data_IF_631867330729
#
_entry.id   IF_631867330729
#
_cell.length_a   1.000
_cell.length_b   1.000
_cell.length_c   1.000
_cell.angle_alpha   90.00
_cell.angle_beta   90.00
_cell.angle_gamma   90.00
#
_symmetry.space_group_name_H-M   'P 1'
#
loop_
_entity.id
_entity.type
_entity.pdbx_description
1 polymer ?
#
# COMPACT_ATOMS: atom_id res chain seq x y z
N UNK A 1 -12.57 -3.72 9.71
CA UNK A 1 -11.27 -4.67 8.99
C UNK A 1 -10.74 -3.70 8.43
N UNK A 2 -9.34 -3.92 8.37
CA UNK A 2 -8.07 -3.04 7.73
C UNK A 2 -7.59 -3.96 6.85
N UNK A 3 -7.48 -3.14 5.84
CA UNK A 3 -6.67 -3.88 4.64
C UNK A 3 -5.36 -2.67 4.79
N UNK A 4 -3.92 -3.35 4.23
CA UNK A 4 -2.87 -2.41 4.08
C UNK A 4 -2.40 -2.90 2.99
N UNK A 5 -2.23 -2.31 1.94
CA UNK A 5 -1.14 -2.35 0.28
C UNK A 5 -0.35 -1.84 0.70
N UNK A 6 1.06 -2.00 -0.34
CA UNK A 6 2.14 -1.98 -0.72
C UNK A 6 1.29 -0.30 -1.63
N UNK A 7 2.43 0.61 -1.92
CA UNK A 7 2.36 1.29 -2.60
C UNK A 7 3.05 0.42 -4.66
N UNK A 8 2.75 1.23 -5.14
CA UNK A 8 2.94 0.46 -6.95
C UNK A 8 4.58 1.60 -7.35
N UNK A 9 5.26 1.32 -7.59
CA UNK A 9 6.32 2.00 -8.57
C UNK A 9 5.79 2.66 -9.64
N UNK A 10 5.29 2.00 -10.65
CA UNK A 10 4.09 3.19 -11.53
C UNK A 10 2.58 3.64 -11.11
N UNK A 11 3.08 5.09 -11.51
CA UNK A 11 1.43 5.74 -11.41
C UNK A 11 1.28 6.45 -12.40
N UNK A 12 -0.17 6.61 -12.61
CA UNK A 12 -1.04 7.28 -13.79
C UNK A 12 -1.16 8.35 -13.09
N UNK A 13 -0.73 9.54 -13.62
CA UNK A 13 -0.78 10.84 -13.69
C UNK A 13 -2.27 11.04 -13.69
N UNK A 14 -3.22 11.79 -12.56
CA UNK A 14 -4.14 12.51 -12.65
C UNK A 14 -4.54 13.38 -13.99
N UNK A 15 -5.49 13.29 -14.87
CA UNK A 15 -6.07 14.22 -16.02
C UNK A 15 -6.00 15.77 -14.78
N UNK A 16 -5.29 16.71 -15.59
CA UNK A 16 -5.33 18.33 -15.13
C UNK A 16 -6.56 18.89 -15.29
N UNK A 17 -7.44 18.60 -15.88
CA UNK A 17 -8.66 18.96 -16.36
C UNK A 17 -9.66 18.03 -15.65
N UNK A 18 -9.59 17.15 -14.81
CA UNK A 18 -10.47 16.82 -13.91
C UNK A 18 -10.59 16.49 -12.78
N UNK A 19 -8.78 16.76 -12.53
CA UNK A 19 -8.09 16.61 -10.99
C UNK A 19 -8.86 17.70 -10.13
N UNK A 20 -8.89 17.41 -8.89
CA UNK A 20 -9.41 18.21 -7.75
C UNK A 20 -8.43 19.36 -7.19
N UNK A 21 -7.34 19.82 -7.93
CA UNK A 21 -6.34 20.37 -7.79
C UNK A 21 -4.93 20.30 -7.20
N UNK A 22 -3.95 20.67 -6.29
CA UNK A 22 -2.86 20.32 -5.45
C UNK A 22 -2.94 19.63 -4.64
N UNK A 23 -1.80 19.22 -4.01
CA UNK A 23 -1.50 18.53 -2.75
C UNK A 23 -1.95 19.19 -2.09
N UNK A 24 -3.19 19.06 -1.27
CA UNK A 24 -2.88 19.79 -0.12
C UNK A 24 -2.98 18.44 1.47
N UNK A 25 -1.92 18.41 2.09
CA UNK A 25 -0.88 17.89 2.97
C UNK A 25 -1.92 17.81 4.38
N UNK A 26 -2.91 18.92 4.76
CA UNK A 26 -3.39 19.09 5.79
C UNK A 26 -5.03 18.70 5.41
N UNK A 27 -5.21 17.93 4.09
CA UNK A 27 -6.62 17.68 4.26
C UNK A 27 -6.58 16.09 3.92
N UNK A 28 -5.06 15.22 3.75
CA UNK A 28 -4.80 13.89 3.85
C UNK A 28 -4.94 13.26 5.35
N UNK A 29 -5.78 12.01 5.35
CA UNK A 29 -6.07 11.23 6.80
C UNK A 29 -4.44 11.43 7.54
N UNK A 30 -4.72 11.12 8.68
CA UNK A 30 -3.56 11.01 9.69
C UNK A 30 -3.10 12.26 9.95
N UNK A 31 -3.45 13.71 10.04
CA UNK A 31 -3.05 14.94 10.74
C UNK A 31 -1.83 15.30 11.16
N UNK A 32 -1.58 13.97 12.47
CA UNK A 32 -0.08 14.32 12.63
C UNK A 32 0.92 13.63 12.47
N UNK A 33 0.50 13.35 11.00
CA UNK A 33 2.03 13.03 9.79
C UNK A 33 2.11 14.25 8.99
N UNK A 34 1.23 15.26 9.28
CA UNK A 34 1.44 16.39 8.45
C UNK A 34 2.81 18.03 8.06
N UNK A 35 3.34 17.46 9.03
CA UNK A 35 5.13 18.08 9.28
C UNK A 35 6.01 17.06 8.90
N UNK A 36 5.64 16.23 9.04
CA UNK A 36 6.71 14.94 8.16
C UNK A 36 6.37 14.86 6.54
N UNK A 37 5.30 14.54 6.59
CA UNK A 37 4.95 15.12 4.84
C UNK A 37 5.29 15.91 4.48
N UNK A 38 5.74 17.35 4.97
CA UNK A 38 6.30 18.64 4.58
C UNK A 38 7.71 18.07 4.36
N UNK A 39 8.14 17.90 5.22
CA UNK A 39 9.49 17.71 5.72
C UNK A 39 10.03 16.60 4.62
N UNK A 40 9.70 15.51 4.26
CA UNK A 40 9.95 14.53 3.15
C UNK A 40 9.53 15.32 2.10
N UNK A 41 8.30 15.72 1.42
CA UNK A 41 7.91 16.60 0.38
C UNK A 41 9.24 17.49 -0.40
N UNK A 42 9.63 18.54 0.84
CA UNK A 42 10.90 19.59 0.29
C UNK A 42 12.08 18.74 0.19
N UNK A 43 12.76 17.51 0.87
CA UNK A 43 13.66 16.88 1.03
C UNK A 43 13.36 15.92 -0.54
N UNK A 44 12.62 15.43 -1.07
CA UNK A 44 12.35 14.75 -2.48
C UNK A 44 12.49 16.01 -3.79
N UNK A 45 11.49 17.05 -3.66
CA UNK A 45 11.85 18.36 -4.28
C UNK A 45 13.61 18.74 -4.31
N UNK A 46 14.27 18.79 -3.25
CA UNK A 46 15.49 19.16 -3.29
C UNK A 46 16.19 18.25 -4.10
N UNK A 47 15.95 16.99 -3.42
CA UNK A 47 16.82 15.56 -3.80
C UNK A 47 16.54 15.85 -5.67
N UNK A 48 15.02 16.12 -6.28
CA UNK A 48 15.14 15.89 -8.06
C UNK A 48 15.84 16.95 -8.07
N UNK A 49 15.97 18.17 -7.59
CA UNK A 49 16.92 19.32 -7.94
C UNK A 49 18.42 19.08 -8.29
N UNK A 50 18.75 17.88 -8.33
CA UNK A 50 20.39 17.73 -7.31
C UNK A 50 20.33 16.63 -8.96
N UNK A 51 22.27 16.82 -9.21
CA UNK A 51 22.50 16.14 -10.39
C UNK A 51 22.43 14.54 -10.80
N UNK A 52 22.09 14.00 -9.19
CA UNK A 52 22.14 12.37 -9.43
C UNK A 52 20.40 12.47 -9.11
N UNK A 53 19.41 13.10 -9.23
CA UNK A 53 18.09 13.11 -9.11
C UNK A 53 18.01 11.37 -9.77
N UNK A 54 17.81 11.08 -10.93
CA UNK A 54 17.21 10.13 -11.48
C UNK A 54 17.86 8.74 -10.58
N UNK A 55 18.90 8.25 -10.21
CA UNK A 55 19.94 7.43 -8.90
C UNK A 55 18.78 7.67 -8.40
N UNK A 56 19.01 8.63 -7.10
CA UNK A 56 18.18 8.53 -5.62
C UNK A 56 17.29 8.34 -5.64
N UNK A 57 16.35 8.93 -6.78
CA UNK A 57 14.80 8.82 -6.83
C UNK A 57 14.00 7.48 -7.75
N UNK A 58 14.95 6.79 -8.07
CA UNK A 58 14.94 5.70 -9.05
C UNK A 58 14.23 5.61 -10.75
N UNK A 59 14.11 7.12 -10.53
CA UNK A 59 14.31 7.42 -12.00
C UNK A 59 14.65 6.46 -13.05
N UNK A 60 13.53 5.49 -14.17
CA UNK A 60 14.15 4.58 -15.29
C UNK A 60 14.51 6.15 -16.47
N UNK A 61 15.62 5.36 -17.18
CA UNK A 61 16.51 6.80 -17.89
C UNK A 61 15.45 6.38 -19.57
N UNK A 62 14.40 5.70 -19.46
CA UNK A 62 13.43 5.52 -20.18
C UNK A 62 12.12 7.05 -19.89
N UNK A 63 11.80 7.46 -18.64
CA UNK A 63 11.15 8.37 -18.38
C UNK A 63 11.84 9.48 -17.93
N UNK A 64 12.80 10.18 -18.27
CA UNK A 64 13.49 11.71 -17.42
C UNK A 64 12.64 12.45 -16.78
N UNK A 65 11.66 12.91 -17.89
CA UNK A 65 10.43 13.65 -17.38
C UNK A 65 10.24 13.60 -16.18
N UNK A 66 9.55 12.47 -15.28
CA UNK A 66 9.48 12.12 -13.95
C UNK A 66 10.34 13.58 -12.44
N UNK A 67 11.49 13.85 -13.15
CA UNK A 67 12.51 14.50 -12.52
C UNK A 67 11.98 15.58 -12.06
N UNK A 68 11.60 15.71 -13.56
CA UNK A 68 10.91 17.40 -13.64
C UNK A 68 9.86 17.47 -12.55
N UNK A 69 9.10 16.45 -12.52
CA UNK A 69 7.63 16.77 -12.22
C UNK A 69 7.98 16.74 -10.50
N UNK A 70 9.14 15.42 -10.27
CA UNK A 70 9.61 15.81 -8.70
C UNK A 70 9.73 17.14 -8.13
N UNK A 71 10.47 17.79 -8.65
CA UNK A 71 10.77 19.69 -8.64
C UNK A 71 9.90 20.06 -8.21
N UNK A 72 8.28 20.15 -9.04
CA UNK A 72 7.33 20.69 -8.83
C UNK A 72 6.12 20.28 -8.13
N UNK A 73 6.30 18.74 -7.52
CA UNK A 73 5.72 17.90 -6.59
C UNK A 73 4.44 18.81 -6.15
N UNK A 74 4.21 19.83 -5.48
CA UNK A 74 3.26 20.50 -5.15
C UNK A 74 2.22 20.61 -6.02
N UNK A 75 2.68 21.37 -7.20
CA UNK A 75 1.93 21.54 -8.64
C UNK A 75 1.50 20.31 -9.20
N UNK A 76 1.69 19.29 -8.95
CA UNK A 76 0.94 17.88 -9.52
C UNK A 76 -0.50 17.84 -9.19
N UNK A 77 -1.20 17.38 -10.43
CA UNK A 77 -3.17 17.07 -10.16
C UNK A 77 -2.66 16.14 -9.20
N UNK A 78 -3.87 15.93 -8.58
CA UNK A 78 -4.28 15.17 -7.52
C UNK A 78 -5.49 13.93 -7.68
N UNK A 79 -5.21 12.57 -7.25
CA UNK A 79 -6.33 11.92 -7.44
C UNK A 79 -6.64 10.90 -6.32
N UNK A 80 -7.18 9.99 -6.48
CA UNK A 80 -8.13 8.65 -5.62
C UNK A 80 -6.73 7.85 -6.31
N UNK A 81 -6.19 7.17 -4.49
CA UNK A 81 -5.64 6.63 -4.16
C UNK A 81 -4.97 5.73 -5.53
N UNK A 82 -6.54 4.86 -5.58
CA UNK A 82 -6.38 3.58 -6.38
C UNK A 82 -6.51 3.61 -7.81
N UNK A 83 -6.39 4.91 -8.12
CA UNK A 83 -6.38 5.65 -9.53
C UNK A 83 -5.00 6.00 -9.52
N UNK A 84 -4.44 6.42 -9.34
CA UNK A 84 -3.15 7.14 -9.08
C UNK A 84 -2.01 6.13 -9.09
N UNK A 85 -2.44 5.08 -8.01
CA UNK A 85 -1.67 3.77 -8.05
C UNK A 85 -1.78 2.87 -9.22
N UNK A 86 -0.71 2.31 -10.16
CA UNK A 86 -0.94 1.51 -11.16
C UNK A 86 -0.08 0.60 -11.43
N UNK A 87 -0.46 -0.69 -12.08
CA UNK A 87 0.21 -1.77 -11.86
C UNK A 87 -0.02 -3.43 -11.40
N UNK A 88 0.38 -4.25 -11.34
CA UNK A 88 0.14 -5.71 -11.48
C UNK A 88 -1.20 -5.37 -9.96
N UNK A 89 -0.74 -5.19 -8.80
CA UNK A 89 -1.71 -5.49 -8.07
C UNK A 89 -2.75 -4.21 -8.29
N UNK A 90 -2.75 -3.25 -8.12
CA UNK A 90 -3.68 -2.17 -8.95
C UNK A 90 -4.43 -2.43 -9.63
N UNK A 91 -3.94 -3.29 -10.70
CA UNK A 91 -4.93 -3.79 -11.80
C UNK A 91 -6.01 -4.78 -11.92
N UNK A 92 -6.15 -5.34 -10.50
CA UNK A 92 -7.13 -6.11 -10.09
C UNK A 92 -7.82 -5.72 -9.30
N UNK A 93 -7.59 -4.09 -8.88
CA UNK A 93 -8.74 -3.13 -8.40
C UNK A 93 -9.63 -2.47 -9.02
N UNK A 94 -10.82 -3.14 -9.40
CA UNK A 94 -12.09 -1.72 -10.15
C UNK A 94 -11.36 0.08 -9.71
N UNK A 95 -10.64 1.06 -10.38
CA UNK A 95 -10.54 1.88 -10.31
C UNK A 95 -11.94 2.65 -9.67
N UNK A 96 -13.06 2.32 -10.09
CA UNK A 96 -14.34 2.91 -8.98
C UNK A 96 -15.05 2.21 -8.24
N UNK A 97 -13.88 1.17 -7.91
CA UNK A 97 -14.51 0.60 -6.34
C UNK A 97 -14.51 1.77 -5.42
N UNK A 98 -15.65 1.56 -4.85
CA UNK A 98 -15.83 2.35 -3.49
C UNK A 98 -16.03 1.71 -2.41
N UNK A 99 -14.99 1.92 -1.67
CA UNK A 99 -14.52 1.15 -0.03
C UNK A 99 -15.54 0.91 0.62
N UNK A 100 -16.20 -0.24 1.10
CA UNK A 100 -17.44 -0.57 1.92
C UNK A 100 -16.78 0.69 3.26
N UNK A 101 -18.07 1.20 3.78
CA UNK A 101 -17.19 1.73 5.36
C UNK A 101 -17.25 1.15 6.51
N UNK A 102 -17.88 0.13 6.37
CA UNK A 102 -16.93 -1.33 7.55
C UNK A 102 -15.51 -1.76 7.32
N UNK A 103 -15.20 -1.41 5.96
CA UNK A 103 -13.61 -1.54 5.83
C UNK A 103 -12.72 -0.52 5.50
N UNK A 104 -11.84 -0.42 5.76
CA UNK A 104 -10.69 0.67 5.81
C UNK A 104 -9.35 -0.07 4.83
N UNK A 105 -9.35 1.23 3.37
CA UNK A 105 -8.23 0.65 3.24
C UNK A 105 -6.83 1.76 3.01
N UNK A 106 -5.81 1.07 3.18
CA UNK A 106 -4.66 1.94 3.93
C UNK A 106 -3.18 1.78 2.73
N UNK A 107 -2.62 2.33 1.76
CA UNK A 107 -1.45 2.49 0.69
C UNK A 107 -0.38 3.00 1.43
N UNK A 108 0.63 2.27 1.67
CA UNK A 108 2.10 2.68 2.50
C UNK A 108 3.05 3.52 2.00
N UNK A 109 3.22 4.76 1.55
CA UNK A 109 3.64 5.66 0.53
C UNK A 109 5.11 6.05 1.01
N UNK A 110 6.18 6.24 0.31
CA UNK A 110 7.30 6.28 0.54
C UNK A 110 7.31 7.90 0.94
N UNK A 111 6.55 8.61 -0.11
CA UNK A 111 6.68 10.16 -0.19
C UNK A 111 5.59 10.79 1.15
N UNK A 112 4.42 10.20 1.01
CA UNK A 112 3.42 10.55 2.22
C UNK A 112 3.04 9.39 3.81
N UNK A 113 4.02 8.48 3.95
CA UNK A 113 3.64 7.50 5.04
C UNK A 113 2.92 6.65 4.71
N UNK A 114 2.01 7.27 4.75
CA UNK A 114 0.27 6.37 5.01
C UNK A 114 -0.69 7.15 4.12
N UNK A 115 -1.43 6.82 3.18
CA UNK A 115 -2.83 7.38 2.79
C UNK A 115 -4.09 6.70 3.27
N UNK A 116 -4.93 7.44 2.96
CA UNK A 116 -6.29 6.25 3.15
C UNK A 116 -6.48 5.97 1.53
N UNK A 117 -6.89 5.15 1.15
CA UNK A 117 -7.47 4.68 -0.29
C UNK A 117 -8.78 5.55 -0.71
N UNK A 118 -9.64 5.67 0.55
CA UNK A 118 -10.97 5.86 0.43
C UNK A 118 -11.63 7.77 0.74
N UNK A 119 -10.32 8.30 1.21
CA UNK A 119 -10.76 9.70 1.12
C UNK A 119 -9.68 10.73 0.66
N UNK A 120 -8.20 10.24 0.64
CA UNK A 120 -7.57 10.88 0.32
C UNK A 120 -6.94 11.39 -1.33
N UNK A 121 -6.30 12.28 -1.56
CA UNK A 121 -5.75 12.81 -3.11
C UNK A 121 -4.45 12.76 -2.82
N UNK A 122 -3.79 12.39 -3.78
CA UNK A 122 -2.10 12.36 -3.49
C UNK A 122 -2.00 12.14 -5.32
N UNK A 123 -0.72 12.83 -5.57
CA UNK A 123 -0.25 12.88 -6.89
C UNK A 123 0.71 11.70 -7.66
N UNK A 124 0.72 11.64 -8.71
CA UNK A 124 1.90 10.47 -9.35
C UNK A 124 3.03 11.05 -8.79
N UNK A 125 3.85 10.20 -8.08
CA UNK A 125 5.18 10.75 -7.61
C UNK A 125 6.48 9.36 -7.79
N UNK A 126 7.71 9.58 -7.93
CA UNK A 126 8.14 8.63 -8.38
C UNK A 126 9.56 8.63 -6.48
N UNK A 127 9.40 7.48 -5.98
CA UNK A 127 9.89 7.31 -4.68
C UNK A 127 9.36 6.38 -3.94
N UNK A 128 10.94 5.76 -3.78
CA UNK A 128 10.19 3.65 -3.34
C UNK A 128 10.95 3.56 -1.65
N UNK A 129 10.65 2.72 -1.05
CA UNK A 129 11.25 2.83 0.23
C UNK A 129 13.11 2.72 0.46
N UNK A 130 13.35 2.33 -0.71
CA UNK A 130 14.70 2.20 -0.63
C UNK A 130 15.53 3.54 -1.66
N UNK A 131 14.64 4.56 -1.81
CA UNK A 131 15.02 5.52 -2.37
C UNK A 131 15.90 6.63 -1.42
N UNK A 132 16.85 7.71 -1.77
CA UNK A 132 17.72 7.96 -1.15
C UNK A 132 17.31 9.56 -1.09
N UNK A 133 16.98 10.20 0.41
CA UNK A 133 16.43 11.41 -0.12
C UNK A 133 17.62 12.84 0.60
N UNK A 134 17.57 14.09 0.23
CA UNK A 134 18.44 14.60 0.75
C UNK A 134 18.27 14.82 2.22
N UNK A 135 19.12 15.21 2.87
CA UNK A 135 18.77 14.83 4.73
C UNK A 135 18.29 13.98 5.37
N UNK A 136 17.83 13.18 4.66
CA UNK A 136 16.60 12.35 5.51
C UNK A 136 17.25 10.66 5.51
N UNK A 137 18.47 10.46 4.12
CA UNK A 137 18.69 9.17 3.87
C UNK A 137 17.67 8.71 3.19
N UNK A 138 17.76 7.03 3.80
CA UNK A 138 16.63 6.03 3.11
C UNK A 138 15.25 6.64 3.41
N UNK A 139 14.44 6.45 2.59
CA UNK A 139 12.68 6.94 2.93
C UNK A 139 12.36 5.95 4.02
N UNK A 140 12.46 4.43 4.09
CA UNK A 140 12.12 3.82 4.81
C UNK A 140 12.61 4.00 6.16
N UNK A 141 13.82 4.09 6.54
CA UNK A 141 14.39 4.46 7.90
C UNK A 141 13.54 5.79 8.02
N UNK A 142 13.96 6.82 7.32
CA UNK A 142 13.17 8.19 7.95
C UNK A 142 11.88 7.71 8.22
N UNK A 143 11.04 7.18 7.53
CA UNK A 143 9.49 7.38 7.74
C UNK A 143 9.36 6.01 9.14
N UNK A 144 10.02 5.38 9.29
CA UNK A 144 9.93 4.01 10.45
C UNK A 144 9.41 4.68 11.99
N UNK A 145 10.74 5.64 11.91
CA UNK A 145 10.43 6.81 13.23
C UNK A 145 8.83 7.03 13.57
N UNK A 146 8.44 7.48 12.35
CA UNK A 146 6.91 8.31 12.55
C UNK A 146 5.61 6.98 12.55
N UNK A 147 6.39 6.16 11.77
CA UNK A 147 4.63 5.27 11.47
C UNK A 147 4.42 4.05 11.91
N UNK A 148 5.92 4.03 13.48
CA UNK A 148 5.46 3.12 14.16
C UNK A 148 4.50 3.58 15.59
N UNK A 149 4.10 4.51 16.20
CA UNK A 149 3.08 4.70 16.88
C UNK A 149 1.46 4.74 16.11
N UNK A 150 2.04 5.19 14.98
CA UNK A 150 0.68 5.30 14.05
C UNK A 150 0.11 3.63 13.92
N UNK A 151 0.96 2.39 13.87
CA UNK A 151 0.58 1.56 13.43
C UNK A 151 0.37 0.92 14.73
N UNK A 152 0.89 1.62 15.85
CA UNK A 152 0.33 0.64 17.14
C UNK A 152 -1.10 1.31 17.49
N UNK A 153 -1.30 2.72 16.80
CA UNK A 153 -2.48 3.55 17.33
C UNK A 153 -3.89 2.43 16.18
N UNK A 154 -3.50 2.25 14.89
CA UNK A 154 -4.39 1.52 14.22
C UNK A 154 -5.18 0.02 15.18
N UNK A 155 -3.62 -0.41 15.41
CA UNK A 155 -4.33 -1.71 16.00
C UNK A 155 -5.25 -1.64 17.26
N UNK A 156 -4.73 -0.66 18.04
CA UNK A 156 -5.89 -0.13 19.10
C UNK A 156 -7.40 0.77 18.36
N UNK A 157 -7.53 0.55 16.71
CA UNK A 157 -8.78 1.41 16.58
C UNK A 157 -9.37 -0.26 16.49
N UNK A 158 -8.77 -1.08 15.80
CA UNK A 158 -9.27 -2.40 15.10
C UNK A 158 -9.71 -3.48 16.79
N UNK A 159 -8.91 -3.11 17.48
CA UNK A 159 -9.15 -4.15 18.66
C UNK A 159 -10.51 -3.63 18.84
N UNK A 160 -11.20 -2.37 19.11
CA UNK A 160 -12.30 -1.53 19.40
C UNK A 160 -13.45 -1.91 18.59
N UNK A 161 -13.01 -2.40 17.18
CA UNK A 161 -14.00 -2.22 16.11
C UNK A 161 -14.95 -3.82 16.16
N UNK A 162 -15.77 -3.86 15.40
CA UNK A 162 -16.67 -5.12 14.98
C UNK A 162 -15.82 -5.92 14.20
N UNK A 163 -14.66 -6.17 13.82
CA UNK A 163 -13.87 -6.89 13.00
C UNK A 163 -12.29 -6.54 13.00
N UNK A 164 -11.91 -7.74 14.06
CA UNK A 164 -10.80 -6.78 15.03
C UNK A 164 -9.47 -7.59 13.59
N UNK A 165 -9.60 -7.64 12.66
CA UNK A 165 -8.73 -8.41 12.09
C UNK A 165 -7.76 -7.11 10.75
N UNK A 166 -6.30 -7.50 10.82
CA UNK A 166 -6.41 -7.00 9.53
C UNK A 166 -5.26 -7.56 8.40
N UNK A 167 -5.27 -7.50 7.49
CA UNK A 167 -5.15 -8.12 6.18
C UNK A 167 -3.63 -7.04 5.77
N UNK A 168 -2.29 -7.84 5.75
CA UNK A 168 -1.34 -7.14 5.30
C UNK A 168 -1.04 -7.27 4.46
N UNK A 169 -1.18 -6.97 3.39
CA UNK A 169 -0.81 -7.13 1.46
C UNK A 169 0.78 -6.66 1.46
N UNK A 170 1.60 -5.74 2.55
CA UNK A 170 2.40 -4.98 1.99
C UNK A 170 3.74 -6.03 2.29
N UNK A 171 4.54 -5.30 1.08
CA UNK A 171 6.34 -6.04 0.98
C UNK A 171 7.36 -5.74 2.29
N UNK A 172 8.15 -7.10 2.21
CA UNK A 172 8.81 -6.60 3.59
C UNK A 172 9.84 -5.56 4.08
N UNK A 173 10.08 -4.24 2.72
CA UNK A 173 10.62 -3.67 3.39
C UNK A 173 9.57 -2.05 3.75
N UNK A 174 7.91 -2.06 3.28
CA UNK A 174 7.17 -1.46 3.74
C UNK A 174 6.64 -1.87 5.49
N UNK A 175 6.41 -2.93 5.49
CA UNK A 175 6.42 -3.54 6.64
C UNK A 175 6.83 -3.28 7.75
N UNK A 176 8.79 -2.98 7.71
CA UNK A 176 9.72 -2.70 8.06
C UNK A 176 9.07 -1.28 8.70
N UNK A 177 8.68 -0.37 7.57
CA UNK A 177 8.55 0.83 8.28
C UNK A 177 7.29 1.39 9.27
N UNK A 178 6.12 0.46 9.05
CA UNK A 178 5.10 0.40 10.14
C UNK A 178 4.88 -0.81 10.53
N UNK A 179 5.52 -1.34 11.57
CA UNK A 179 5.21 -2.88 11.81
C UNK A 179 3.88 -2.72 12.68
N UNK A 180 3.37 -4.01 12.19
CA UNK A 180 2.37 -4.47 13.00
C UNK A 180 2.31 -5.67 13.22
N UNK A 181 1.77 -6.30 14.39
CA UNK A 181 1.87 -7.49 14.68
C UNK A 181 0.44 -8.32 15.40
N UNK A 182 0.11 -9.56 15.54
CA UNK A 182 -1.12 -9.73 16.10
C UNK A 182 -0.93 -9.32 17.72
N UNK A 183 -1.98 -9.05 18.29
CA UNK A 183 -2.26 -9.01 19.62
C UNK A 183 -3.69 -10.17 20.44
N UNK A 184 -3.41 -10.01 21.65
CA UNK A 184 -4.66 -10.71 22.25
C UNK A 184 -6.01 -10.20 21.79
N UNK A 185 -6.35 -9.18 20.87
CA UNK A 185 -7.55 -8.26 20.54
C UNK A 185 -7.52 -8.42 19.35
N UNK A 186 -6.36 -8.38 17.97
CA UNK A 186 -6.24 -8.06 17.02
C UNK A 186 -5.51 -8.97 16.09
N UNK A 187 -5.89 -10.00 15.20
CA UNK A 187 -5.38 -10.69 14.20
C UNK A 187 -4.34 -10.06 12.95
N UNK A 188 -3.43 -10.12 13.12
CA UNK A 188 -2.97 -9.09 11.77
C UNK A 188 -1.99 -10.44 10.92
N UNK A 189 -2.96 -10.85 9.58
CA UNK A 189 -2.92 -11.92 8.47
C UNK A 189 -1.94 -11.37 7.41
N UNK A 190 -0.41 -11.44 7.56
CA UNK A 190 0.40 -11.82 6.35
C UNK A 190 -0.07 -12.50 4.80
N UNK A 191 -0.72 -11.81 4.02
CA UNK A 191 -0.54 -12.16 2.53
C UNK A 191 0.61 -12.45 2.01
N UNK A 192 0.60 -13.98 1.69
CA UNK A 192 1.89 -14.54 1.26
C UNK A 192 1.62 -15.50 0.05
N UNK A 193 1.80 -15.51 -0.76
CA UNK A 193 1.17 -15.95 -2.17
C UNK A 193 2.69 -16.99 -2.43
N UNK A 194 2.20 -18.36 -2.58
CA UNK A 194 3.08 -19.35 -2.58
C UNK A 194 2.74 -19.92 -4.16
N UNK A 195 3.68 -20.31 -4.93
CA UNK A 195 3.56 -21.26 -6.06
C UNK A 195 4.01 -22.65 -5.68
N UNK A 196 2.70 -23.79 -6.24
CA UNK A 196 3.38 -25.18 -5.70
C UNK A 196 3.42 -25.89 -7.11
N UNK A 197 4.58 -26.47 -6.95
CA UNK A 197 4.82 -27.41 -8.46
C UNK A 197 5.28 -28.55 -7.85
N UNK A 198 4.77 -29.69 -8.54
CA UNK A 198 5.15 -31.24 -7.87
C UNK A 198 5.45 -31.14 -6.58
N UNK A 199 4.44 -30.70 -5.61
CA UNK A 199 4.26 -30.97 -4.17
C UNK A 199 5.81 -29.67 -3.78
N UNK A 200 6.35 -29.37 -4.27
CA UNK A 200 7.42 -28.26 -4.65
C UNK A 200 6.54 -26.77 -3.69
N UNK A 201 6.99 -25.98 -3.06
CA UNK A 201 5.90 -25.03 -2.52
C UNK A 201 7.49 -23.96 -2.76
N UNK A 202 7.11 -22.44 -3.51
CA UNK A 202 8.15 -21.41 -3.47
C UNK A 202 7.27 -19.95 -3.01
N UNK A 203 8.20 -19.20 -2.52
CA UNK A 203 6.98 -18.12 -2.45
C UNK A 203 7.39 -17.04 -3.92
N UNK A 204 6.22 -16.72 -4.36
CA UNK A 204 6.13 -15.63 -5.69
C UNK A 204 6.78 -14.71 -5.25
N UNK A 205 7.89 -14.59 -6.00
CA UNK A 205 8.17 -12.79 -5.96
C UNK A 205 7.27 -11.82 -7.12
N UNK A 206 7.16 -12.33 -8.17
CA UNK A 206 7.02 -11.47 -9.45
C UNK A 206 5.91 -11.21 -9.09
N UNK A 207 4.59 -12.60 -9.50
CA UNK A 207 3.05 -12.21 -9.01
C UNK A 207 2.46 -12.10 -8.10
N UNK A 208 3.06 -11.89 -6.61
CA UNK A 208 2.61 -11.79 -5.58
C UNK A 208 2.22 -10.66 -5.59
N UNK A 209 2.51 -9.45 -6.31
CA UNK A 209 1.19 -8.64 -6.49
C UNK A 209 -0.27 -8.91 -7.05
N UNK A 210 -0.01 -9.50 -7.84
CA UNK A 210 -1.49 -10.01 -8.58
C UNK A 210 -2.64 -10.82 -7.50
N UNK A 211 -1.67 -11.74 -6.55
CA UNK A 211 -2.38 -12.30 -5.43
C UNK A 211 -2.92 -11.44 -4.30
N UNK A 212 -1.84 -10.65 -4.14
CA UNK A 212 -2.23 -9.12 -3.31
C UNK A 212 -3.51 -8.72 -3.75
N UNK A 213 -3.57 -7.98 -4.90
CA UNK A 213 -5.14 -7.23 -5.44
C UNK A 213 -6.08 -8.35 -5.39
N UNK A 214 -5.93 -9.59 -5.76
CA UNK A 214 -7.16 -10.82 -6.27
C UNK A 214 -7.34 -11.19 -4.39
N UNK A 215 -7.01 -10.76 -3.29
CA UNK A 215 -6.47 -10.55 -2.10
C UNK A 215 -8.11 -10.16 -1.17
N UNK A 216 -7.46 -8.82 -1.97
CA UNK A 216 -7.96 -7.45 -1.64
C UNK A 216 -9.41 -7.01 -2.24
N UNK A 217 -9.48 -7.32 -3.71
CA UNK A 217 -10.62 -7.73 -4.61
C UNK A 217 -11.72 -8.44 -3.40
N UNK A 218 -11.70 -9.39 -3.68
CA UNK A 218 -12.61 -10.44 -2.51
C UNK A 218 -12.79 -10.10 -1.89
N UNK A 219 -12.39 -9.39 -0.39
CA UNK A 219 -12.49 -9.31 0.87
C UNK A 219 -13.13 -7.57 0.64
N UNK A 220 -13.29 -6.84 -0.39
CA UNK A 220 -14.02 -5.94 -0.67
C UNK A 220 -14.83 -6.20 -1.60
N UNK A 221 -15.31 -7.23 -1.64
CA UNK A 221 -16.60 -7.59 -2.82
C UNK A 221 -17.28 -8.50 -1.26
N UNK A 222 -16.78 -9.27 -0.65
CA UNK A 222 -17.87 -9.74 0.82
C UNK A 222 -18.97 -8.59 1.32
N UNK A 223 -19.86 -9.30 1.43
CA UNK A 223 -21.19 -8.85 2.07
C UNK A 223 -20.81 -8.17 3.23
N UNK A 224 -19.81 -8.80 4.03
CA UNK A 224 -19.93 -8.38 5.43
C UNK A 224 -18.08 -8.52 5.43
N UNK A 225 -17.67 -7.66 6.52
CA UNK A 225 -16.44 -8.12 6.65
C UNK A 225 -15.97 -9.24 7.40
N UNK A 226 -14.70 -10.44 7.44
CA UNK A 226 -14.68 -11.11 8.53
C UNK A 226 -14.11 -10.78 9.60
N UNK A 227 -14.74 -11.18 10.46
CA UNK A 227 -14.56 -10.95 12.06
C UNK A 227 -13.64 -11.83 12.45
N UNK A 228 -13.01 -12.67 11.83
CA UNK A 228 -12.31 -13.88 12.63
C UNK A 228 -11.29 -14.10 11.50
N UNK A 229 -10.29 -14.95 11.31
CA UNK A 229 -8.86 -15.38 10.54
C UNK A 229 -9.22 -16.27 9.43
N UNK A 230 -10.45 -17.14 10.18
CA UNK A 230 -11.54 -18.43 9.89
C UNK A 230 -12.20 -17.96 8.56
N UNK A 231 -12.95 -16.64 9.06
CA UNK A 231 -13.59 -16.00 7.70
C UNK A 231 -12.91 -15.53 6.80
N UNK A 232 -12.12 -15.32 7.56
CA UNK A 232 -11.07 -14.65 5.94
C UNK A 232 -10.79 -15.40 5.30
N UNK A 233 -10.44 -16.82 5.31
CA UNK A 233 -9.93 -18.11 4.76
C UNK A 233 -11.19 -18.45 4.03
N UNK A 234 -12.33 -18.42 4.71
CA UNK A 234 -13.88 -18.75 3.89
C UNK A 234 -13.99 -18.21 3.26
N UNK A 235 -14.29 -16.76 3.58
CA UNK A 235 -14.53 -15.57 2.30
C UNK A 235 -13.24 -15.44 0.63
N UNK A 236 -11.98 -15.62 0.85
CA UNK A 236 -11.01 -16.12 -0.08
C UNK A 236 -11.72 -17.41 -0.57
N UNK A 237 -11.46 -18.56 0.18
CA UNK A 237 -11.76 -20.03 -0.47
C UNK A 237 -13.51 -19.59 -1.32
N UNK A 238 -14.35 -18.72 -1.04
CA UNK A 238 -15.64 -18.59 -1.95
C UNK A 238 -15.01 -17.86 -2.77
N UNK A 239 -14.72 -17.18 -3.03
CA UNK A 239 -14.01 -16.00 -3.68
C UNK A 239 -13.18 -16.92 -4.76
N UNK A 240 -12.25 -17.41 -4.69
CA UNK A 240 -11.41 -18.08 -5.58
C UNK A 240 -11.98 -19.56 -5.93
N UNK A 241 -12.74 -20.09 -5.69
CA UNK A 241 -13.35 -21.23 -5.85
C UNK A 241 -11.99 -22.24 -5.76
N UNK A 242 -11.94 -22.90 -6.91
CA UNK A 242 -10.52 -24.02 -7.21
C UNK A 242 -9.99 -23.35 -7.82
N UNK A 243 -9.85 -22.26 -8.50
CA UNK A 243 -8.75 -21.37 -8.77
C UNK A 243 -7.54 -21.00 -8.11
N UNK A 244 -7.31 -20.53 -6.46
CA UNK A 244 -6.34 -21.01 -5.85
C UNK A 244 -6.43 -21.50 -4.16
N UNK A 245 -5.83 -21.89 -3.98
CA UNK A 245 -5.82 -22.46 -2.40
C UNK A 245 -5.70 -21.55 -1.38
N UNK A 246 -6.12 -21.51 -0.07
CA UNK A 246 -5.97 -20.74 0.73
C UNK A 246 -5.74 -21.62 2.17
N UNK A 247 -4.57 -21.05 2.61
CA UNK A 247 -4.13 -21.97 3.94
C UNK A 247 -3.77 -20.78 4.57
N UNK A 248 -4.00 -20.85 6.41
CA UNK A 248 -3.62 -19.98 7.61
C UNK A 248 -2.61 -21.14 7.95
N UNK A 249 -1.44 -20.75 8.54
CA UNK A 249 -0.15 -21.23 9.47
C UNK A 249 0.21 -20.12 10.43
N UNK A 250 -0.71 -20.19 10.92
CA UNK A 250 -0.40 -18.72 12.27
C UNK A 250 -1.12 -17.68 12.24
N UNK A 251 -0.26 -16.21 11.84
CA UNK A 251 -0.44 -15.07 11.09
C UNK A 251 -0.38 -15.01 9.65
N UNK A 252 0.22 -16.02 9.17
CA UNK A 252 0.88 -16.23 7.78
C UNK A 252 -0.54 -16.86 6.76
N UNK A 253 -1.27 -16.17 5.79
CA UNK A 253 -2.36 -16.09 5.14
C UNK A 253 -1.79 -16.83 3.74
N UNK A 254 -1.47 -18.04 3.29
CA UNK A 254 -0.56 -18.57 1.98
C UNK A 254 -2.08 -18.53 0.82
N UNK A 255 -1.69 -18.09 0.14
CA UNK A 255 -2.09 -18.22 -1.40
C UNK A 255 -1.75 -18.67 -2.41
N UNK A 256 -2.38 -19.84 -2.54
CA UNK A 256 -1.09 -21.50 -2.96
C UNK A 256 -2.12 -20.89 -4.68
N UNK A 257 -0.89 -21.07 -5.29
CA UNK A 257 -1.26 -21.01 -7.14
C UNK A 257 -0.85 -22.27 -7.17
N UNK A 258 -1.66 -23.65 -7.67
CA UNK A 258 -0.49 -24.79 -7.78
C UNK A 258 -0.50 -24.69 -9.73
N UNK A 259 0.54 -24.82 -9.93
CA UNK A 259 0.86 -25.01 -11.76
C UNK A 259 1.43 -26.30 -11.94
N UNK A 260 0.92 -26.60 -13.20
CA UNK A 260 1.41 -27.87 -13.48
C UNK A 260 2.46 -27.73 -14.54
#
# INVERSE_FOLDING_TARGET
MLILLPPSETKTRPDPGVAAGALDLGALAFPELTEQRATMLRAVQRTAAGKDAATKLGVPASAPELVERMVALEDEPVGPPLTVYSGVLFDQLDPSLEIPADRRVLVQSALLGVVDAGTDRIPAYRLSAGSTVARLGKAATWWARHLRPLGSGLLGEEAEGPSPVVIDSRSGAYRTMMPMRSTPKVTVLEVSPVQERNGTRKVVSHDAKRYRGWVTRVLLDAAVPASTPDEVVDQLRAGFGSTLGVELEGDRLAIVDRVS
#
